data_IF_985641238432
#
_entry.id   IF_985641238432
#
_cell.length_a   1.000
_cell.length_b   1.000
_cell.length_c   1.000
_cell.angle_alpha   90.00
_cell.angle_beta   90.00
_cell.angle_gamma   90.00
#
_symmetry.space_group_name_H-M   'P 1'
#
loop_
_entity.id
_entity.type
_entity.pdbx_description
1 polymer ?
#
# COMPACT_ATOMS: atom_id res chain seq x y z
N UNK A 1 27.65 0.16 -24.49
CA UNK A 1 26.93 -1.17 -25.16
C UNK A 1 26.61 -2.25 -24.03
N UNK A 2 25.95 -1.56 -23.27
CA UNK A 2 24.86 -2.07 -21.98
C UNK A 2 23.31 -2.17 -22.59
N UNK A 3 23.31 -2.55 -23.82
CA UNK A 3 22.16 -3.35 -24.70
C UNK A 3 21.21 -3.86 -23.90
N UNK A 4 21.61 -5.06 -22.83
CA UNK A 4 20.94 -5.84 -21.95
C UNK A 4 20.50 -5.89 -21.38
N UNK A 5 20.18 -4.46 -20.68
CA UNK A 5 18.73 -4.24 -19.68
C UNK A 5 17.66 -3.68 -20.88
N UNK A 6 17.64 -3.11 -21.73
CA UNK A 6 16.83 -2.68 -23.07
C UNK A 6 15.91 -3.93 -23.34
N UNK A 7 16.66 -5.04 -23.88
CA UNK A 7 16.16 -6.41 -24.13
C UNK A 7 15.63 -7.31 -22.96
N UNK A 8 15.68 -6.60 -21.47
CA UNK A 8 14.97 -7.31 -20.28
C UNK A 8 13.89 -6.89 -20.32
N UNK A 9 13.78 -5.10 -20.36
CA UNK A 9 12.22 -5.17 -20.59
C UNK A 9 11.51 -5.07 -21.57
N UNK A 10 12.06 -5.08 -22.74
CA UNK A 10 11.28 -6.17 -24.18
C UNK A 10 10.93 -7.08 -23.81
N UNK A 11 11.75 -8.07 -22.35
CA UNK A 11 11.36 -9.57 -22.56
C UNK A 11 10.88 -9.74 -21.33
N UNK A 12 10.39 -8.64 -20.69
CA UNK A 12 9.49 -8.33 -19.55
C UNK A 12 7.43 -7.99 -20.43
N UNK A 13 7.91 -7.04 -21.45
CA UNK A 13 6.68 -6.79 -21.58
C UNK A 13 6.25 -8.19 -22.61
N UNK A 14 6.90 -9.12 -23.32
CA UNK A 14 6.46 -10.34 -24.13
C UNK A 14 5.96 -11.26 -23.50
N UNK A 15 5.84 -11.46 -22.23
CA UNK A 15 5.76 -12.69 -20.75
C UNK A 15 3.77 -12.31 -20.19
N UNK A 16 2.50 -13.19 -20.89
CA UNK A 16 1.79 -13.71 -20.54
C UNK A 16 1.28 -13.72 -19.09
N UNK A 17 2.10 -14.08 -17.99
CA UNK A 17 2.32 -14.02 -16.94
C UNK A 17 3.31 -13.61 -15.58
N UNK A 18 3.19 -12.33 -16.03
CA UNK A 18 4.29 -11.25 -15.45
C UNK A 18 3.04 -10.91 -14.14
N UNK A 19 3.10 -12.01 -12.97
CA UNK A 19 2.25 -11.54 -11.91
C UNK A 19 2.98 -10.56 -10.56
N UNK A 20 4.05 -10.31 -10.49
CA UNK A 20 4.07 -9.77 -9.88
C UNK A 20 5.17 -8.73 -9.86
N UNK A 21 5.28 -7.39 -10.24
CA UNK A 21 5.94 -6.55 -10.80
C UNK A 21 6.38 -6.04 -9.26
N UNK A 22 7.32 -6.34 -8.49
CA UNK A 22 8.38 -5.96 -7.27
C UNK A 22 9.28 -5.30 -8.08
N UNK A 23 9.84 -4.09 -7.85
CA UNK A 23 10.47 -3.33 -8.02
C UNK A 23 10.77 -2.66 -6.49
N UNK A 24 12.12 -2.89 -6.02
CA UNK A 24 13.23 -2.30 -6.48
C UNK A 24 14.55 -3.11 -6.70
N UNK A 25 15.52 -2.15 -7.58
CA UNK A 25 16.86 -3.55 -7.56
C UNK A 25 18.68 -2.84 -7.33
N UNK A 26 19.02 -3.94 -6.58
CA UNK A 26 20.66 -4.21 -6.21
C UNK A 26 21.14 -3.04 -5.81
N UNK A 27 21.35 -3.62 -4.36
CA UNK A 27 22.25 -2.91 -3.81
C UNK A 27 23.62 -3.29 -4.31
N UNK A 28 24.38 -3.48 -4.72
CA UNK A 28 25.50 -3.47 -4.89
C UNK A 28 26.91 -2.23 -4.72
N UNK A 29 27.82 -2.79 -3.91
CA UNK A 29 29.13 -1.65 -3.66
C UNK A 29 30.10 -1.89 -4.94
N UNK A 30 29.78 -0.12 -5.26
CA UNK A 30 31.23 0.31 -6.36
C UNK A 30 30.28 1.58 -7.18
N UNK A 31 31.15 2.63 -6.39
CA UNK A 31 31.64 3.92 -6.65
C UNK A 31 30.51 4.76 -7.51
N UNK A 32 29.07 4.12 -7.81
CA UNK A 32 28.70 5.26 -8.98
C UNK A 32 27.90 5.86 -7.78
N UNK A 33 26.84 6.92 -8.48
CA UNK A 33 26.01 7.69 -7.37
C UNK A 33 24.60 7.27 -7.28
N UNK A 34 24.15 6.86 -6.85
CA UNK A 34 22.58 6.31 -6.74
C UNK A 34 22.01 6.51 -7.74
N UNK A 35 22.12 8.00 -7.58
CA UNK A 35 21.43 8.63 -8.32
C UNK A 35 21.71 8.96 -10.06
N UNK A 36 22.97 8.94 -10.41
CA UNK A 36 23.18 9.08 -11.83
C UNK A 36 22.44 7.45 -12.92
N UNK A 37 22.24 6.20 -11.84
CA UNK A 37 21.67 5.07 -12.68
C UNK A 37 20.27 5.40 -12.63
N UNK A 38 19.66 6.09 -11.58
CA UNK A 38 17.76 6.34 -11.42
C UNK A 38 17.87 7.31 -12.65
N UNK A 39 18.08 8.16 -12.80
CA UNK A 39 18.43 9.38 -13.58
C UNK A 39 18.18 8.74 -15.41
N UNK A 40 19.09 7.63 -15.22
CA UNK A 40 19.52 6.99 -16.70
C UNK A 40 18.67 5.95 -16.77
N UNK A 41 18.05 5.42 -16.15
CA UNK A 41 16.76 4.20 -16.30
C UNK A 41 15.40 4.92 -16.51
N UNK A 42 15.27 6.09 -15.30
CA UNK A 42 14.29 7.22 -15.72
C UNK A 42 14.13 7.55 -17.25
N UNK A 43 15.47 7.87 -17.75
CA UNK A 43 15.37 8.73 -18.88
C UNK A 43 15.48 7.47 -20.05
N UNK A 44 16.05 6.56 -20.05
CA UNK A 44 15.53 5.44 -20.91
C UNK A 44 13.80 4.91 -20.88
N UNK A 45 13.13 4.98 -19.98
CA UNK A 45 11.97 4.62 -20.13
C UNK A 45 11.24 5.40 -20.02
N UNK A 46 11.12 7.29 -20.04
CA UNK A 46 11.03 8.54 -20.81
C UNK A 46 11.12 7.98 -21.89
N UNK A 47 12.01 8.00 -22.51
CA UNK A 47 12.05 7.39 -23.67
C UNK A 47 11.03 6.63 -24.57
N UNK A 48 11.17 5.84 -24.03
CA UNK A 48 10.15 4.43 -24.49
C UNK A 48 9.08 5.01 -24.20
N UNK A 49 8.57 5.04 -23.44
CA UNK A 49 7.61 6.07 -23.12
C UNK A 49 6.51 7.24 -24.08
N UNK A 50 7.73 7.96 -24.21
CA UNK A 50 7.18 9.15 -25.61
C UNK A 50 7.36 8.03 -26.93
N UNK A 51 8.25 6.56 -26.95
CA UNK A 51 8.41 6.56 -28.26
C UNK A 51 7.50 5.34 -28.33
N UNK A 52 6.63 4.73 -27.72
CA UNK A 52 5.45 4.00 -27.83
C UNK A 52 4.28 4.80 -27.88
N UNK A 53 3.49 5.21 -29.48
CA UNK A 53 2.18 5.98 -29.05
C UNK A 53 1.33 6.01 -28.57
N UNK A 54 0.84 6.24 -27.76
CA UNK A 54 -0.57 5.83 -26.38
C UNK A 54 -1.06 4.83 -26.72
N UNK A 55 -0.54 3.24 -26.99
CA UNK A 55 -0.58 2.23 -26.78
C UNK A 55 -2.28 1.74 -27.27
N UNK A 56 -3.26 2.07 -27.81
CA UNK A 56 -4.29 1.13 -28.08
C UNK A 56 -3.98 -0.45 -28.09
N UNK A 57 -3.95 -0.74 -26.19
CA UNK A 57 -3.28 -2.23 -25.97
C UNK A 57 -2.26 -2.07 -25.16
N UNK A 58 -1.88 -0.80 -24.13
CA UNK A 58 -0.88 -1.14 -23.03
C UNK A 58 -1.30 -2.42 -22.61
N UNK A 59 -0.67 -3.33 -22.39
CA UNK A 59 -0.50 -4.60 -21.02
C UNK A 59 -1.06 -4.12 -19.65
N UNK A 60 -2.78 -4.61 -19.48
CA UNK A 60 -3.14 -5.02 -18.70
C UNK A 60 -2.16 -5.14 -17.42
N UNK A 61 -1.87 -4.51 -16.24
CA UNK A 61 -1.75 -5.38 -15.40
C UNK A 61 -2.78 -5.65 -13.85
N UNK A 62 -2.70 -6.41 -13.84
CA UNK A 62 -3.83 -7.24 -12.61
C UNK A 62 -3.08 -6.92 -11.05
N UNK A 63 -1.43 -6.98 -10.93
CA UNK A 63 -1.24 -6.99 -9.77
C UNK A 63 -0.09 -5.64 -9.70
N UNK A 64 0.32 -4.93 -8.33
CA UNK A 64 1.30 -4.13 -8.72
C UNK A 64 1.74 -3.83 -7.43
N UNK A 65 3.42 -4.23 -7.05
CA UNK A 65 4.06 -4.05 -5.64
C UNK A 65 5.20 -2.90 -5.91
N UNK A 66 5.33 -1.88 -5.77
CA UNK A 66 5.35 -0.79 -5.45
C UNK A 66 6.44 -0.66 -3.96
N UNK A 67 6.55 -1.58 -3.39
CA UNK A 67 7.50 -2.16 -2.24
C UNK A 67 8.74 -3.38 -2.34
N UNK A 68 9.41 -3.54 -1.63
CA UNK A 68 10.04 -4.63 -1.74
C UNK A 68 9.39 -5.79 -0.95
N UNK A 69 9.95 -7.16 -1.08
CA UNK A 69 9.14 -7.92 -0.34
C UNK A 69 9.36 -8.06 1.23
N UNK A 70 10.47 -7.45 1.37
CA UNK A 70 11.37 -7.41 3.04
C UNK A 70 10.18 -6.19 3.86
N UNK A 71 9.97 -4.92 2.81
CA UNK A 71 9.89 -3.64 3.10
C UNK A 71 7.55 -3.75 3.27
N UNK A 72 7.50 -4.47 2.78
CA UNK A 72 5.78 -5.70 2.92
C UNK A 72 5.83 -6.02 4.24
N UNK A 73 6.73 -7.13 4.22
CA UNK A 73 6.39 -7.99 5.77
C UNK A 73 7.18 -7.17 7.01
N UNK A 74 7.90 -6.35 6.76
CA UNK A 74 8.97 -5.72 7.90
C UNK A 74 9.16 -4.21 7.08
N UNK A 75 8.44 -3.22 7.54
CA UNK A 75 8.40 -1.94 7.41
C UNK A 75 9.96 -1.90 7.73
N UNK A 76 10.92 -0.73 7.40
CA UNK A 76 11.95 -0.36 8.22
C UNK A 76 12.02 1.26 8.12
N UNK A 77 12.30 1.97 9.11
CA UNK A 77 12.92 3.23 9.22
C UNK A 77 13.80 3.82 8.41
N UNK A 78 13.17 3.53 7.11
CA UNK A 78 14.18 3.94 6.28
C UNK A 78 14.17 5.77 5.99
N UNK A 79 15.94 6.21 6.55
CA UNK A 79 15.94 7.55 6.67
C UNK A 79 15.99 8.54 5.06
N UNK A 80 15.29 8.15 4.13
CA UNK A 80 14.78 8.51 2.53
C UNK A 80 13.34 8.70 2.20
N UNK A 81 12.45 7.44 3.51
CA UNK A 81 10.52 7.75 3.08
C UNK A 81 10.22 9.23 3.49
N UNK A 82 11.06 10.30 3.63
CA UNK A 82 10.86 11.76 4.23
C UNK A 82 11.77 12.60 3.61
N UNK A 83 12.41 11.72 2.61
CA UNK A 83 13.36 13.10 2.14
C UNK A 83 13.21 13.02 0.11
N UNK A 84 12.87 14.24 0.43
CA UNK A 84 12.11 14.66 -1.18
C UNK A 84 13.17 14.56 -2.21
N UNK A 85 14.00 13.45 -2.34
CA UNK A 85 15.35 12.94 -3.34
C UNK A 85 14.40 11.86 -4.18
N UNK A 86 15.68 11.26 -4.74
CA UNK A 86 15.42 10.28 -5.67
C UNK A 86 13.90 9.35 -6.15
N UNK A 87 13.34 9.50 -4.82
CA UNK A 87 11.82 8.91 -5.13
C UNK A 87 10.97 9.75 -6.02
N UNK A 88 10.73 10.81 -5.72
CA UNK A 88 10.37 11.99 -7.04
C UNK A 88 10.63 10.91 -8.20
N UNK A 89 11.69 10.76 -9.01
CA UNK A 89 11.76 10.51 -10.36
C UNK A 89 11.59 8.77 -10.42
N UNK A 90 11.51 8.32 -9.26
CA UNK A 90 10.61 6.75 -8.92
C UNK A 90 9.19 6.71 -9.52
N UNK A 91 8.69 7.90 -9.38
CA UNK A 91 7.07 8.21 -8.92
C UNK A 91 6.54 8.74 -10.17
N UNK A 92 7.47 9.53 -10.92
CA UNK A 92 6.90 10.13 -12.19
C UNK A 92 6.67 8.89 -13.52
N UNK A 93 7.64 8.37 -13.26
CA UNK A 93 7.13 6.99 -14.41
C UNK A 93 5.21 6.65 -14.44
N UNK A 94 5.02 6.78 -12.75
CA UNK A 94 3.35 6.14 -12.63
C UNK A 94 2.76 7.31 -13.37
N UNK A 95 2.84 8.32 -13.32
CA UNK A 95 2.02 9.19 -14.38
C UNK A 95 1.44 8.73 -15.40
N UNK A 96 0.10 8.79 -15.92
CA UNK A 96 -0.82 8.15 -16.40
C UNK A 96 0.31 8.25 -17.75
N UNK A 97 0.52 9.31 -18.09
CA UNK A 97 1.13 10.19 -19.73
C UNK A 97 2.89 9.32 -19.46
N UNK A 98 3.26 8.86 -18.45
CA UNK A 98 4.44 8.00 -18.54
C UNK A 98 4.31 6.26 -18.34
N UNK A 99 3.55 6.05 -18.02
CA UNK A 99 3.11 4.96 -17.08
C UNK A 99 2.65 3.79 -18.57
N UNK A 100 3.81 3.07 -19.05
CA UNK A 100 3.83 1.82 -20.24
C UNK A 100 2.92 0.57 -19.96
N UNK A 101 1.95 0.53 -19.02
CA UNK A 101 1.49 -0.03 -18.39
C UNK A 101 -0.14 0.76 -18.24
N UNK A 102 -1.49 -0.51 -18.37
CA UNK A 102 -2.62 0.43 -18.40
C UNK A 102 -3.03 -0.33 -16.98
N UNK A 103 -3.16 0.85 -16.13
CA UNK A 103 -3.59 0.83 -14.70
C UNK A 103 -4.71 0.27 -14.29
N UNK A 104 -5.89 0.60 -15.49
CA UNK A 104 -7.04 0.86 -15.19
C UNK A 104 -7.60 -0.71 -15.06
N UNK A 105 -7.11 -1.25 -15.21
CA UNK A 105 -7.23 -2.87 -14.89
C UNK A 105 -6.99 -3.48 -13.62
N UNK A 106 -6.08 -3.16 -12.80
CA UNK A 106 -5.04 -3.58 -11.61
C UNK A 106 -6.39 -3.73 -10.39
N UNK A 107 -6.27 -5.05 -10.05
CA UNK A 107 -7.05 -5.30 -8.71
C UNK A 107 -6.27 -5.27 -7.83
N UNK A 108 -4.94 -5.33 -7.67
CA UNK A 108 -4.24 -5.89 -6.35
C UNK A 108 -3.23 -4.83 -6.14
N UNK A 109 -2.92 -3.84 -5.40
CA UNK A 109 -1.82 -2.73 -5.68
C UNK A 109 -1.69 -3.14 -3.77
N UNK A 110 0.10 -2.87 -3.98
CA UNK A 110 1.16 -2.76 -2.71
C UNK A 110 1.78 -2.38 -2.59
N UNK A 111 2.01 -0.92 -1.76
CA UNK A 111 2.72 0.37 -1.82
C UNK A 111 3.23 0.36 -0.54
N UNK A 112 5.20 1.12 -0.65
CA UNK A 112 5.33 1.20 0.68
C UNK A 112 5.58 2.79 1.27
N UNK A 113 4.65 3.36 0.44
CA UNK A 113 4.23 4.97 0.57
C UNK A 113 3.25 5.56 0.19
N UNK A 114 2.81 6.36 1.05
CA UNK A 114 1.51 7.43 0.60
C UNK A 114 1.88 7.90 -0.51
N UNK A 115 3.17 8.52 -0.95
CA UNK A 115 3.01 9.38 -2.03
C UNK A 115 2.42 8.38 -3.22
N UNK A 116 3.37 7.13 -3.05
CA UNK A 116 2.98 6.17 -4.49
C UNK A 116 1.53 5.69 -4.27
N UNK A 117 0.85 6.16 -3.32
CA UNK A 117 -0.97 5.47 -2.77
C UNK A 117 -1.24 6.98 -3.69
N UNK A 118 -1.43 8.33 -3.67
CA UNK A 118 -1.87 9.11 -3.64
C UNK A 118 -2.20 8.95 -5.35
N UNK A 119 -0.83 8.85 -6.28
CA UNK A 119 -1.03 9.01 -7.60
C UNK A 119 -1.19 7.45 -7.91
N UNK A 120 -1.73 6.66 -7.50
CA UNK A 120 -1.88 5.61 -8.54
C UNK A 120 -3.44 5.03 -8.14
N UNK A 121 -3.92 5.36 -6.58
CA UNK A 121 -5.14 5.42 -6.36
C UNK A 121 -6.01 5.80 -7.15
N UNK A 122 -5.84 7.13 -7.58
CA UNK A 122 -7.02 7.90 -8.54
C UNK A 122 -7.06 7.01 -9.69
N UNK A 123 -6.18 6.60 -10.39
CA UNK A 123 -5.91 5.91 -11.58
C UNK A 123 -6.87 4.53 -11.46
N UNK A 124 -6.72 3.92 -10.11
CA UNK A 124 -6.85 2.44 -10.10
C UNK A 124 -8.32 2.65 -9.27
N UNK A 125 -8.86 3.73 -9.17
CA UNK A 125 -10.05 3.43 -8.15
C UNK A 125 -11.61 2.57 -8.02
N UNK A 126 -11.81 1.72 -9.97
CA UNK A 126 -12.47 1.54 -9.85
C UNK A 126 -12.52 -0.15 -9.94
N UNK A 127 -11.58 -0.90 -10.00
CA UNK A 127 -11.07 -2.11 -10.57
C UNK A 127 -10.43 -2.58 -8.86
N UNK A 128 -9.60 -1.58 -8.45
CA UNK A 128 -9.00 -2.36 -7.43
C UNK A 128 -9.68 -2.83 -6.34
N UNK A 129 -9.39 -4.58 -6.45
CA UNK A 129 -10.19 -4.92 -5.19
C UNK A 129 -9.31 -5.74 -3.62
N UNK A 130 -7.97 -5.35 -3.67
CA UNK A 130 -7.05 -5.50 -2.78
C UNK A 130 -5.92 -4.12 -2.63
N UNK A 131 -5.84 -3.30 -1.44
CA UNK A 131 -4.72 -2.09 -1.04
C UNK A 131 -4.23 -2.72 -0.03
N UNK A 132 -2.67 -2.70 -0.39
CA UNK A 132 -1.71 -3.13 0.92
C UNK A 132 -0.74 -1.60 0.78
N UNK A 133 -0.98 -1.33 2.27
CA UNK A 133 -0.13 -0.23 2.68
C UNK A 133 0.98 -0.42 3.73
N UNK A 134 2.11 -0.66 3.18
CA UNK A 134 3.22 -1.08 3.94
C UNK A 134 4.20 -0.20 4.44
N UNK A 135 4.43 0.63 5.15
CA UNK A 135 5.49 1.93 5.76
C UNK A 135 5.77 1.58 7.35
N UNK A 136 6.97 2.42 7.55
CA UNK A 136 7.02 2.39 9.15
C UNK A 136 6.25 3.05 9.52
N UNK A 137 5.58 3.89 9.17
CA UNK A 137 4.70 5.51 9.90
C UNK A 137 3.76 5.97 9.09
N UNK A 138 2.92 6.03 9.31
CA UNK A 138 1.76 6.74 8.43
C UNK A 138 0.83 7.72 9.78
N UNK A 139 1.61 8.98 8.86
CA UNK A 139 0.99 10.38 9.34
C UNK A 139 0.08 11.40 8.53
N UNK A 140 -0.86 11.97 8.74
CA UNK A 140 -1.14 12.95 8.75
C UNK A 140 -0.29 13.73 7.12
N UNK A 141 1.00 13.86 7.79
CA UNK A 141 2.26 14.64 7.07
C UNK A 141 3.06 13.71 5.70
N UNK A 142 2.72 12.64 5.68
CA UNK A 142 2.93 11.75 4.93
C UNK A 142 2.02 11.78 3.19
N UNK A 143 0.68 12.36 3.62
CA UNK A 143 0.05 13.05 2.38
C UNK A 143 -0.06 13.67 2.08
N UNK A 144 0.68 14.22 0.76
CA UNK A 144 0.81 15.35 0.54
C UNK A 144 -0.55 16.22 -0.04
N UNK A 145 -1.54 15.88 0.03
CA UNK A 145 -2.50 16.48 -0.42
C UNK A 145 -3.79 16.23 0.76
N UNK A 146 -3.64 15.46 1.65
CA UNK A 146 -4.21 15.37 2.71
C UNK A 146 -5.47 15.51 2.82
N UNK A 147 -5.83 16.96 2.99
CA UNK A 147 -6.80 18.20 3.15
C UNK A 147 -7.77 17.76 1.70
N UNK A 148 -7.73 18.31 0.69
CA UNK A 148 -7.89 17.66 -0.77
C UNK A 148 -8.38 16.43 -0.85
N UNK A 149 -8.08 15.10 -0.07
CA UNK A 149 -8.22 13.83 -0.40
C UNK A 149 -9.54 13.61 0.91
N UNK A 150 -8.87 14.37 2.44
CA UNK A 150 -10.25 14.79 3.21
C UNK A 150 -11.71 15.60 3.02
N UNK A 151 -11.19 16.09 1.87
CA UNK A 151 -12.79 17.06 1.53
C UNK A 151 -13.12 16.18 0.59
N UNK A 152 -12.50 15.59 -0.49
CA UNK A 152 -13.19 14.44 -1.85
C UNK A 152 -12.12 13.27 -1.43
N UNK A 153 -12.63 12.18 -0.66
CA UNK A 153 -12.54 11.27 -0.42
C UNK A 153 -12.20 10.42 -1.59
N UNK A 154 -11.50 9.50 -1.29
CA UNK A 154 -10.96 8.09 -3.03
C UNK A 154 -12.47 7.01 -3.06
N UNK A 155 -12.53 7.45 -3.72
CA UNK A 155 -14.01 6.25 -4.11
C UNK A 155 -13.16 5.23 -4.67
N UNK A 156 -13.26 4.05 -3.81
CA UNK A 156 -12.84 2.61 -4.01
C UNK A 156 -14.15 1.74 -3.78
N UNK A 157 -14.87 1.44 -5.07
CA UNK A 157 -16.16 0.88 -4.61
C UNK A 157 -16.27 -0.76 -4.94
N UNK A 158 -14.93 -1.04 -5.71
CA UNK A 158 -14.22 -2.18 -5.43
C UNK A 158 -13.82 -3.08 -4.44
N UNK A 159 -12.97 -2.09 -3.56
CA UNK A 159 -12.17 -2.29 -2.84
C UNK A 159 -12.97 -3.40 -1.65
N UNK A 160 -12.37 -5.08 -1.70
CA UNK A 160 -13.01 -5.81 -0.56
C UNK A 160 -12.21 -5.93 0.06
N UNK A 161 -10.58 -5.97 0.10
CA UNK A 161 -9.43 -6.07 0.94
C UNK A 161 -8.52 -4.94 1.38
N UNK A 162 -8.52 -4.55 2.63
CA UNK A 162 -7.51 -3.40 3.06
C UNK A 162 -6.50 -4.08 4.37
N UNK A 163 -4.93 -3.81 3.87
CA UNK A 163 -3.89 -4.57 4.21
C UNK A 163 -3.01 -3.49 5.02
N UNK A 164 -3.31 -2.97 6.10
CA UNK A 164 -2.10 -2.14 6.80
C UNK A 164 -0.91 -2.80 7.82
N UNK A 165 0.12 -2.30 6.70
CA UNK A 165 1.34 -2.87 7.51
C UNK A 165 2.55 -1.82 8.27
N UNK A 166 2.37 -1.85 9.10
CA UNK A 166 3.06 -0.65 10.28
C UNK A 166 5.05 -1.65 10.90
N UNK A 167 5.43 -0.56 11.26
CA UNK A 167 6.68 -0.84 11.78
C UNK A 167 5.82 -0.63 13.57
N UNK A 168 5.43 0.64 13.98
CA UNK A 168 5.26 0.69 15.36
C UNK A 168 3.83 0.65 15.66
N UNK A 169 3.19 1.57 14.97
CA UNK A 169 1.40 1.16 15.32
C UNK A 169 0.27 1.15 14.44
N UNK A 170 -0.54 0.68 14.78
CA UNK A 170 -1.86 1.14 13.57
C UNK A 170 -2.37 2.30 13.08
N UNK A 171 -2.21 2.56 11.98
CA UNK A 171 -3.01 4.14 11.68
C UNK A 171 -4.13 4.15 10.78
N UNK A 172 -4.50 5.81 10.90
CA UNK A 172 -6.31 5.57 10.67
C UNK A 172 -6.12 6.76 8.99
N UNK A 173 -4.67 7.01 8.69
CA UNK A 173 -5.08 8.61 7.86
C UNK A 173 -5.35 7.80 6.58
N UNK A 174 -5.02 7.09 5.98
CA UNK A 174 -5.85 6.26 5.05
C UNK A 174 -7.11 6.14 4.74
N UNK A 175 -7.73 5.20 5.84
CA UNK A 175 -9.22 5.57 6.12
C UNK A 175 -10.34 6.64 5.91
N UNK A 176 -8.82 7.63 7.01
CA UNK A 176 -10.10 9.11 6.73
C UNK A 176 -10.11 9.77 5.11
N UNK A 177 -9.78 9.14 4.24
CA UNK A 177 -8.92 9.59 2.69
C UNK A 177 -10.01 8.86 1.52
N UNK A 178 -10.71 7.83 2.47
CA UNK A 178 -10.78 6.40 1.20
C UNK A 178 -12.22 6.15 1.20
N UNK A 179 -13.33 6.05 0.36
CA UNK A 179 -14.36 5.49 0.59
C UNK A 179 -14.41 3.86 0.31
N UNK A 180 -14.86 3.15 0.98
CA UNK A 180 -14.53 1.28 0.41
C UNK A 180 -16.08 1.08 0.78
N UNK A 181 -16.88 1.31 0.05
CA UNK A 181 -18.36 0.66 0.77
C UNK A 181 -18.58 -0.88 0.61
N UNK A 182 -17.99 -1.87 -0.43
CA UNK A 182 -18.00 -2.92 -0.25
C UNK A 182 -16.67 -3.71 0.20
N UNK A 183 -16.31 -2.73 1.37
CA UNK A 183 -15.04 -3.23 2.19
C UNK A 183 -15.20 -4.92 2.93
N UNK A 184 -14.47 -5.93 2.53
CA UNK A 184 -15.39 -7.13 3.10
C UNK A 184 -14.44 -7.50 4.61
N UNK A 185 -13.21 -6.86 4.55
CA UNK A 185 -11.99 -6.95 5.10
C UNK A 185 -11.19 -6.10 5.30
N UNK A 186 -10.67 -6.31 6.84
CA UNK A 186 -9.49 -5.04 7.16
C UNK A 186 -8.80 -5.94 7.93
N UNK A 187 -6.70 -5.68 7.74
CA UNK A 187 -6.13 -6.38 8.48
C UNK A 187 -5.14 -5.01 9.10
N UNK A 188 -4.86 -5.38 10.26
CA UNK A 188 -3.76 -4.07 10.80
C UNK A 188 -2.90 -5.11 11.25
N UNK A 189 -1.44 -4.81 10.68
CA UNK A 189 -0.14 -5.52 10.99
C UNK A 189 0.68 -4.74 11.26
N UNK A 190 1.22 -4.94 12.39
CA UNK A 190 2.53 -3.94 13.08
C UNK A 190 3.51 -5.05 14.05
N UNK A 191 4.63 -4.80 13.56
CA UNK A 191 5.73 -5.36 14.08
C UNK A 191 6.72 -5.19 15.47
N UNK A 192 6.28 -3.82 16.01
CA UNK A 192 7.22 -3.71 17.05
C UNK A 192 5.92 -3.74 18.48
N UNK A 193 6.87 -4.49 19.24
CA UNK A 193 6.32 -4.64 20.69
C UNK A 193 5.93 -3.59 21.03
N UNK A 194 4.51 -3.27 21.68
CA UNK A 194 4.46 -2.09 22.70
C UNK A 194 2.96 -2.72 23.17
N UNK A 195 2.99 -2.28 24.27
CA UNK A 195 1.79 -2.87 25.20
C UNK A 195 0.40 -2.26 24.62
N UNK A 196 -0.65 -2.81 24.99
CA UNK A 196 -2.08 -2.67 24.47
C UNK A 196 -2.36 -1.24 25.01
N UNK A 197 -2.47 -0.69 25.69
CA UNK A 197 -2.76 0.41 26.81
C UNK A 197 -1.94 1.85 25.03
N UNK A 198 -0.96 1.64 25.30
CA UNK A 198 -0.53 2.83 24.05
C UNK A 198 -1.42 2.80 22.69
N UNK A 199 -1.80 1.56 22.22
CA UNK A 199 -3.06 2.29 21.26
C UNK A 199 -4.37 1.79 21.17
N UNK A 200 -4.79 1.25 22.40
CA UNK A 200 -6.11 1.22 22.64
C UNK A 200 -7.19 2.60 22.10
N UNK A 201 -6.53 4.01 22.39
CA UNK A 201 -7.16 4.98 22.11
C UNK A 201 -7.01 5.35 20.51
N UNK A 202 -5.88 4.71 20.12
CA UNK A 202 -6.00 5.15 18.36
C UNK A 202 -6.99 4.07 17.57
N UNK A 203 -7.26 2.52 18.13
CA UNK A 203 -8.36 1.90 17.98
C UNK A 203 -9.07 2.00 17.78
N UNK A 204 -9.63 3.05 19.01
CA UNK A 204 -11.16 3.69 19.24
C UNK A 204 -11.18 4.43 17.74
N UNK A 205 -10.06 5.13 17.79
CA UNK A 205 -10.34 6.21 16.38
C UNK A 205 -10.50 5.58 14.84
N UNK A 206 -9.63 4.07 14.84
CA UNK A 206 -9.40 3.20 13.60
C UNK A 206 -11.20 3.03 13.90
N UNK A 207 -12.16 2.21 14.57
CA UNK A 207 -12.81 1.93 14.59
C UNK A 207 -14.21 2.98 14.13
N UNK A 208 -13.98 4.43 14.39
CA UNK A 208 -14.79 5.60 13.88
C UNK A 208 -14.59 5.84 12.62
N UNK A 209 -13.20 5.59 11.99
CA UNK A 209 -13.20 5.58 10.77
C UNK A 209 -13.49 4.48 9.58
N UNK A 210 -13.21 3.49 10.18
CA UNK A 210 -13.97 1.97 9.57
C UNK A 210 -15.47 2.19 9.44
N UNK A 211 -16.13 2.92 10.35
CA UNK A 211 -17.68 3.30 10.03
C UNK A 211 -17.72 4.00 9.21
N UNK A 212 -16.97 4.54 8.44
CA UNK A 212 -17.23 5.91 7.93
C UNK A 212 -16.78 5.21 6.25
N UNK A 213 -16.12 4.13 6.32
CA UNK A 213 -15.60 3.85 5.00
C UNK A 213 -17.33 3.57 3.58
N UNK A 214 -18.14 3.47 4.39
CA UNK A 214 -19.49 3.89 3.30
C UNK A 214 -20.37 5.15 3.70
N UNK A 215 -19.80 6.10 2.48
CA UNK A 215 -20.46 7.29 2.84
C UNK A 215 -22.80 7.19 2.68
N UNK A 216 -22.95 6.01 2.78
CA UNK A 216 -24.19 5.75 2.00
C UNK A 216 -25.08 5.04 3.52
N UNK A 217 -24.29 4.54 4.35
CA UNK A 217 -25.24 3.79 5.66
C UNK A 217 -23.81 4.41 6.87
N UNK A 218 -24.44 3.76 7.92
CA UNK A 218 -24.08 3.78 9.03
C UNK A 218 -22.87 3.49 9.36
N UNK A 219 -22.34 2.05 8.38
CA UNK A 219 -21.62 1.08 8.81
C UNK A 219 -21.22 0.08 7.69
N UNK A 220 -19.96 0.17 7.09
CA UNK A 220 -19.77 -0.95 5.62
C UNK A 220 -20.65 -1.99 5.49
N UNK A 221 -21.07 -2.48 5.07
CA UNK A 221 -22.65 -3.55 5.28
C UNK A 221 -21.46 -4.83 4.90
N UNK A 222 -20.86 -4.78 4.52
CA UNK A 222 -20.08 -5.77 3.59
C UNK A 222 -19.02 -6.38 4.67
N UNK A 223 -18.69 -5.69 5.51
CA UNK A 223 -17.88 -5.81 6.62
C UNK A 223 -17.87 -7.00 7.07
N UNK A 224 -17.31 -8.66 7.37
CA UNK A 224 -17.45 -8.72 8.30
C UNK A 224 -16.09 -9.48 9.11
N UNK A 225 -15.33 -8.77 8.79
CA UNK A 225 -13.60 -9.35 9.74
C UNK A 225 -12.82 -7.54 9.79
N UNK A 226 -12.77 -7.51 10.97
CA UNK A 226 -11.42 -7.07 11.14
C UNK A 226 -9.93 -8.32 12.00
N UNK A 227 -9.22 -7.88 11.47
CA UNK A 227 -8.08 -8.61 12.22
C UNK A 227 -7.20 -7.33 12.44
N UNK A 228 -6.23 -8.01 13.96
CA UNK A 228 -5.23 -7.53 14.33
C UNK A 228 -4.10 -8.48 14.04
N UNK A 229 -2.88 -8.14 13.77
CA UNK A 229 -1.85 -9.30 13.53
C UNK A 229 -0.63 -8.31 14.32
N UNK A 230 0.09 -9.10 14.97
CA UNK A 230 1.17 -8.38 15.90
C UNK A 230 2.74 -9.58 16.29
N UNK A 231 3.50 -9.16 16.38
CA UNK A 231 4.76 -9.79 16.90
C UNK A 231 4.45 -10.32 18.60
N UNK A 232 3.76 -9.06 19.16
CA UNK A 232 3.69 -8.95 20.46
C UNK A 232 3.19 -10.98 20.82
N UNK A 233 3.38 -11.19 22.30
CA UNK A 233 3.03 -12.34 23.02
C UNK A 233 1.50 -12.45 23.45
N UNK A 234 1.20 -11.15 24.07
CA UNK A 234 -0.39 -11.00 24.87
C UNK A 234 -1.61 -10.86 24.31
N UNK A 235 -2.60 -11.97 23.84
CA UNK A 235 -3.16 -11.52 22.92
C UNK A 235 -4.45 -10.92 23.87
N UNK A 236 -4.72 -9.85 23.42
CA UNK A 236 -5.85 -9.00 24.43
C UNK A 236 -7.01 -10.34 24.68
N UNK A 237 -8.05 -9.67 25.68
CA UNK A 237 -9.42 -10.50 26.15
C UNK A 237 -9.83 -10.22 25.56
N UNK A 238 -11.26 -10.69 24.87
CA UNK A 238 -12.81 -10.16 24.94
C UNK A 238 -13.20 -9.17 24.95
N UNK A 239 -12.95 -8.68 26.37
CA UNK A 239 -13.16 -7.11 26.79
C UNK A 239 -12.86 -6.43 26.48
N UNK A 240 -11.42 -6.64 26.04
CA UNK A 240 -10.60 -5.47 25.08
C UNK A 240 -11.66 -5.03 23.73
N UNK A 241 -11.84 -6.40 23.04
CA UNK A 241 -12.20 -6.00 21.70
C UNK A 241 -13.16 -5.17 21.71
N UNK A 242 -14.31 -5.24 22.71
CA UNK A 242 -15.44 -4.52 22.42
C UNK A 242 -15.09 -3.30 23.54
N UNK A 243 -14.19 -3.06 23.90
CA UNK A 243 -13.54 -1.29 23.85
C UNK A 243 -12.86 -0.98 23.14
N UNK A 244 -12.07 -1.52 22.18
CA UNK A 244 -11.64 -0.29 21.34
C UNK A 244 -12.49 -0.52 19.93
N UNK A 245 -13.35 -1.41 19.88
CA UNK A 245 -14.04 -1.89 18.28
C UNK A 245 -15.33 -1.68 18.77
N UNK A 246 -15.91 -0.89 19.61
CA UNK A 246 -17.20 -0.71 20.05
C UNK A 246 -18.37 -0.57 18.76
N UNK A 247 -18.00 -0.31 17.99
CA UNK A 247 -19.02 -0.06 16.88
C UNK A 247 -18.98 -1.15 15.98
N UNK A 248 -17.96 -1.42 15.74
CA UNK A 248 -17.91 -3.03 15.13
C UNK A 248 -18.02 -3.79 15.29
N UNK A 249 -18.06 -4.30 16.79
CA UNK A 249 -19.00 -4.85 17.96
C UNK A 249 -20.40 -5.13 17.66
N UNK A 250 -20.79 -3.71 17.79
CA UNK A 250 -22.34 -3.41 17.73
C UNK A 250 -22.72 -4.28 16.61
N UNK A 251 -21.98 -3.85 15.02
CA UNK A 251 -22.30 -4.45 14.12
C UNK A 251 -22.17 -5.97 13.31
N UNK A 252 -21.76 -6.60 15.01
CA UNK A 252 -21.67 -8.14 14.45
C UNK A 252 -20.31 -8.49 13.31
N UNK A 253 -19.54 -7.59 13.33
CA UNK A 253 -18.01 -7.54 12.70
C UNK A 253 -17.38 -8.08 13.83
N UNK A 254 -16.48 -9.76 13.01
CA UNK A 254 -15.82 -10.46 13.82
C UNK A 254 -14.39 -9.91 14.11
N UNK A 255 -13.59 -9.69 15.12
CA UNK A 255 -12.69 -9.11 15.51
C UNK A 255 -11.70 -9.79 15.58
N UNK A 256 -10.60 -10.16 15.04
CA UNK A 256 -9.58 -11.44 15.72
C UNK A 256 -8.36 -11.06 15.85
N UNK A 257 -7.24 -11.45 16.37
CA UNK A 257 -5.78 -11.47 16.72
C UNK A 257 -5.01 -12.32 16.69
N UNK A 258 -4.45 -12.19 15.72
CA UNK A 258 -3.02 -13.52 14.95
C UNK A 258 -2.06 -12.69 15.57
N UNK A 259 -1.04 -13.77 15.76
CA UNK A 259 0.36 -13.21 16.36
C UNK A 259 1.17 -13.80 15.23
N UNK A 260 1.69 -13.24 14.87
CA UNK A 260 2.86 -12.93 13.72
C UNK A 260 4.15 -13.96 13.75
N UNK A 261 3.89 -15.30 13.41
CA UNK A 261 4.96 -16.27 14.11
C UNK A 261 6.14 -16.09 12.94
N UNK A 262 7.46 -15.26 12.99
CA UNK A 262 8.47 -15.51 12.20
C UNK A 262 8.83 -16.71 12.15
N UNK A 263 8.91 -17.60 10.92
CA UNK A 263 9.33 -18.65 10.25
C UNK A 263 10.91 -18.59 11.32
N UNK A 264 10.83 -19.69 12.25
CA UNK A 264 12.34 -19.73 12.73
C UNK A 264 13.20 -19.97 11.46
N UNK A 265 14.18 -18.95 11.64
CA UNK A 265 15.46 -19.22 11.10
C UNK A 265 16.34 -20.05 11.60
N UNK A 266 15.67 -21.33 11.36
CA UNK A 266 16.62 -22.20 11.02
C UNK A 266 18.45 -22.15 10.94
N UNK A 267 18.86 -21.46 11.46
CA UNK A 267 20.38 -21.63 11.86
C UNK A 267 21.04 -21.75 13.10
#
# INVERSE_FOLDING_TARGET
>A
MTSSFRTVLESLGQCKYLRKLSLPPAAKPGGGSRQSHVDDAYNAFRQLAHELPRIEGRPQLQYLQLVSAEGRDSPQLSTTACAKGPQEMEYKWLEETHCPFDLHGLRVLVVGCPFAAQIVLPIVSTSLCRLELCQAFDTRSSWSHYEDFRASPIQLPSLKHLMLTFLICPSRWLLDIIHAPEIETITFKWTTSMPHAFYEANFRLIDHQISRLDPTRVFPSQLTHVATVTTCCSRPDRQWDLNVFPISSQYGVTVSHQRFAFPDSDM
#
